data_IF_922044072420
#
_entry.id   IF_922044072420
#
_cell.length_a   1.000
_cell.length_b   1.000
_cell.length_c   1.000
_cell.angle_alpha   90.00
_cell.angle_beta   90.00
_cell.angle_gamma   90.00
#
_symmetry.space_group_name_H-M   'P 1'
#
loop_
_entity.id
_entity.type
_entity.pdbx_description
1 polymer ?
#
# COMPACT_ATOMS: atom_id res chain seq x y z
N UNK A 1 20.00 0.60 7.90
CA UNK A 1 19.75 -0.52 6.93
C UNK A 1 18.22 -0.90 6.69
N UNK A 2 17.09 -1.13 8.21
CA UNK A 2 15.87 -1.25 7.90
C UNK A 2 15.32 -0.22 6.73
N UNK A 3 15.71 1.19 7.16
CA UNK A 3 14.68 1.91 6.58
C UNK A 3 14.74 1.57 4.65
N UNK A 4 16.22 1.31 4.50
CA UNK A 4 16.36 1.06 3.09
C UNK A 4 15.90 -0.12 2.27
N UNK A 5 15.21 -0.87 3.08
CA UNK A 5 14.66 -2.32 2.48
C UNK A 5 12.98 -2.27 2.16
N UNK A 6 12.73 -1.34 2.96
CA UNK A 6 11.07 -0.75 2.19
C UNK A 6 11.55 0.18 1.30
N UNK A 7 12.19 0.61 1.14
CA UNK A 7 12.62 1.04 -0.56
C UNK A 7 12.71 0.16 -1.21
N UNK A 8 13.47 -0.80 -1.11
CA UNK A 8 13.44 -1.95 -2.10
C UNK A 8 12.88 -2.41 -2.60
N UNK A 9 12.10 -2.70 -1.49
CA UNK A 9 10.13 -3.46 -1.89
C UNK A 9 9.99 -2.79 -2.61
N UNK A 10 9.64 -1.37 -2.36
CA UNK A 10 8.72 -0.63 -2.94
C UNK A 10 9.10 -0.47 -4.19
N UNK A 11 10.82 -0.48 -4.50
CA UNK A 11 11.46 -0.19 -5.89
C UNK A 11 11.10 -1.12 -6.83
N UNK A 12 10.97 -2.25 -5.91
CA UNK A 12 10.52 -3.84 -6.75
C UNK A 12 8.90 -3.67 -7.21
N UNK A 13 8.29 -3.44 -6.67
CA UNK A 13 6.81 -3.30 -6.63
C UNK A 13 6.09 -2.13 -7.77
N UNK A 14 6.98 -1.46 -7.89
CA UNK A 14 6.92 -0.21 -8.58
C UNK A 14 7.28 -0.75 -9.75
N UNK A 15 8.96 -1.41 -10.25
CA UNK A 15 9.15 -1.60 -11.82
C UNK A 15 8.40 -2.82 -11.99
N UNK A 16 7.98 -3.61 -11.10
CA UNK A 16 7.00 -4.86 -11.67
C UNK A 16 5.71 -4.16 -12.53
N UNK A 17 5.40 -3.48 -11.76
CA UNK A 17 4.25 -2.55 -11.98
C UNK A 17 4.56 -1.69 -13.25
N UNK A 18 5.51 -1.19 -13.07
CA UNK A 18 5.68 -0.25 -14.37
C UNK A 18 5.66 -0.54 -16.44
N UNK A 19 6.62 -2.09 -15.62
CA UNK A 19 6.92 -2.86 -16.74
C UNK A 19 5.73 -3.62 -17.48
N UNK A 20 4.73 -4.37 -16.42
CA UNK A 20 4.04 -4.83 -16.84
C UNK A 20 2.71 -4.10 -17.26
N UNK A 21 2.72 -2.69 -17.38
CA UNK A 21 1.69 -1.99 -18.20
C UNK A 21 1.78 -2.32 -19.65
N UNK A 22 3.55 -2.19 -19.77
CA UNK A 22 3.30 -3.10 -21.30
C UNK A 22 3.66 -3.86 -22.02
N UNK A 23 3.76 -4.92 -21.16
CA UNK A 23 3.46 -6.15 -21.61
C UNK A 23 2.25 -6.65 -21.01
N UNK A 24 1.41 -6.46 -21.47
CA UNK A 24 0.02 -6.60 -20.90
C UNK A 24 -0.96 -7.02 -19.60
N UNK A 25 -2.24 -6.75 -20.02
CA UNK A 25 -3.09 -7.32 -18.93
C UNK A 25 -2.78 -8.34 -17.53
N UNK A 26 -2.55 -9.21 -18.33
CA UNK A 26 -2.20 -10.13 -17.31
C UNK A 26 -1.24 -10.12 -15.97
N UNK A 27 -0.15 -9.72 -16.82
CA UNK A 27 1.40 -9.53 -15.84
C UNK A 27 0.70 -8.43 -14.85
N UNK A 28 0.16 -7.28 -15.64
CA UNK A 28 -0.51 -6.42 -15.02
C UNK A 28 -0.94 -6.91 -13.01
N UNK A 29 -1.97 -7.53 -13.57
CA UNK A 29 -2.91 -8.33 -12.37
C UNK A 29 -2.17 -8.98 -11.92
N UNK A 30 -0.84 -10.02 -12.16
CA UNK A 30 -0.08 -10.95 -11.43
C UNK A 30 0.88 -9.83 -10.60
N UNK A 31 1.32 -8.77 -10.94
CA UNK A 31 2.25 -7.77 -10.09
C UNK A 31 1.36 -6.87 -9.35
N UNK A 32 -0.14 -6.33 -9.48
CA UNK A 32 -1.08 -6.37 -8.40
C UNK A 32 -1.19 -7.02 -7.31
N UNK A 33 -1.21 -8.18 -7.31
CA UNK A 33 -1.17 -9.49 -6.60
C UNK A 33 -0.03 -9.87 -5.81
N UNK A 34 1.10 -9.53 -6.43
CA UNK A 34 2.29 -9.47 -5.58
C UNK A 34 2.21 -8.07 -4.41
N UNK A 35 1.37 -7.26 -4.67
CA UNK A 35 1.37 -6.16 -3.73
C UNK A 35 0.37 -6.75 -2.65
N UNK A 36 -0.58 -6.90 -2.91
CA UNK A 36 -2.04 -7.56 -2.43
C UNK A 36 -1.17 -8.44 -1.34
N UNK A 37 -0.27 -9.54 -1.63
CA UNK A 37 0.15 -10.57 -1.02
C UNK A 37 1.48 -10.06 -0.07
N UNK A 38 2.06 -8.95 -0.05
CA UNK A 38 2.90 -8.20 0.44
C UNK A 38 2.09 -7.45 1.37
N UNK A 39 1.45 -6.81 1.06
CA UNK A 39 0.21 -5.89 2.47
C UNK A 39 -0.31 -7.43 3.48
N UNK A 40 -0.79 -7.99 2.73
CA UNK A 40 -1.44 -8.96 3.26
C UNK A 40 -0.49 -10.02 4.68
N UNK A 41 0.46 -10.21 4.16
CA UNK A 41 1.85 -10.87 4.74
C UNK A 41 1.98 -9.94 5.79
N UNK A 42 2.31 -8.50 5.32
CA UNK A 42 3.06 -7.93 6.33
C UNK A 42 2.17 -7.18 7.67
N UNK A 43 1.11 -6.61 6.90
CA UNK A 43 0.01 -6.20 7.78
C UNK A 43 -0.06 -6.59 9.38
N UNK A 44 -0.31 -7.80 9.12
CA UNK A 44 -0.61 -8.40 10.77
C UNK A 44 0.45 -8.58 11.61
N UNK A 45 1.45 -8.44 11.45
CA UNK A 45 2.83 -8.44 11.72
C UNK A 45 3.35 -6.79 11.95
N UNK A 46 3.08 -5.76 11.51
CA UNK A 46 3.00 -4.46 11.60
C UNK A 46 2.20 -4.70 12.47
N UNK A 47 0.80 -4.95 12.79
CA UNK A 47 0.13 -4.64 13.69
C UNK A 47 -0.27 -5.43 14.63
N UNK A 48 0.77 -6.02 15.06
CA UNK A 48 0.82 -7.31 16.45
C UNK A 48 -0.23 -7.82 15.99
N UNK A 49 -1.32 -8.38 15.53
CA UNK A 49 -3.03 -9.25 15.44
C UNK A 49 -2.57 -10.02 15.98
N UNK A 50 -3.18 -10.68 17.72
CA UNK A 50 -2.92 -11.85 18.44
C UNK A 50 -3.24 -12.98 17.07
N UNK A 51 -3.64 -12.89 16.17
CA UNK A 51 -3.96 -14.44 15.08
C UNK A 51 -3.39 -13.33 14.15
N UNK A 52 -2.21 -13.57 13.49
CA UNK A 52 -1.45 -13.17 12.39
C UNK A 52 -1.28 -14.19 11.43
N UNK A 53 -1.90 -15.51 11.21
CA UNK A 53 -2.26 -16.17 10.10
C UNK A 53 -3.68 -15.72 9.60
N UNK A 54 -4.97 -15.79 10.37
CA UNK A 54 -6.11 -15.85 10.28
C UNK A 54 -6.48 -14.29 9.49
N UNK A 55 -5.74 -13.02 10.39
CA UNK A 55 -5.51 -11.99 9.44
C UNK A 55 -5.00 -11.91 8.11
N UNK A 56 -3.76 -12.69 7.95
CA UNK A 56 -3.01 -12.81 6.89
C UNK A 56 -4.12 -13.45 5.59
N UNK A 57 -4.74 -14.50 6.03
CA UNK A 57 -5.11 -15.16 4.76
C UNK A 57 -6.75 -14.32 4.38
N UNK A 58 -7.45 -13.61 5.76
CA UNK A 58 -8.74 -12.73 5.43
C UNK A 58 -8.23 -11.92 4.85
N UNK A 59 -7.10 -11.16 4.63
CA UNK A 59 -6.40 -10.54 3.51
C UNK A 59 -6.01 -10.43 2.64
N UNK A 60 -5.63 -11.63 2.04
CA UNK A 60 -5.06 -12.39 1.22
C UNK A 60 -6.39 -12.88 -0.03
N UNK A 61 -7.82 -13.15 0.89
CA UNK A 61 -8.57 -13.72 0.31
C UNK A 61 -9.67 -12.51 -0.08
N UNK A 62 -9.84 -11.71 0.69
CA UNK A 62 -10.82 -10.31 0.49
C UNK A 62 -9.95 -9.79 -1.03
N UNK A 63 -8.60 -9.43 -0.77
CA UNK A 63 -7.61 -8.57 -1.75
C UNK A 63 -7.84 -9.69 -2.66
N UNK A 64 -7.29 -10.60 -3.05
CA UNK A 64 -7.71 -11.24 -4.45
C UNK A 64 -8.90 -11.37 -5.05
N UNK A 65 -10.28 -11.69 -3.93
CA UNK A 65 -11.62 -11.50 -4.52
C UNK A 65 -11.36 -9.59 -4.68
N UNK A 66 -10.98 -8.89 -4.44
CA UNK A 66 -11.23 -7.43 -5.18
C UNK A 66 -10.42 -7.15 -6.48
N UNK A 67 -9.11 -8.02 -6.48
CA UNK A 67 -8.53 -7.79 -8.14
C UNK A 67 -9.17 -8.95 -8.99
N UNK A 68 -10.02 -9.73 -8.95
CA UNK A 68 -10.92 -10.94 -9.58
C UNK A 68 -12.46 -10.06 -9.68
N UNK A 69 -12.88 -9.13 -8.97
CA UNK A 69 -14.25 -8.39 -9.62
C UNK A 69 -13.50 -7.08 -10.58
N UNK A 70 -12.73 -6.60 -10.06
CA UNK A 70 -11.95 -5.51 -11.00
C UNK A 70 -11.59 -6.04 -12.50
N UNK A 71 -10.83 -7.17 -12.15
CA UNK A 71 -10.92 -8.24 -13.70
C UNK A 71 -12.34 -8.69 -14.28
N UNK A 72 -12.80 -8.72 -13.75
CA UNK A 72 -14.50 -9.68 -14.32
C UNK A 72 -15.52 -8.74 -15.06
N UNK A 73 -15.25 -7.22 -14.36
CA UNK A 73 -16.05 -6.29 -14.96
C UNK A 73 -15.65 -5.83 -15.69
N UNK A 74 -16.32 -5.58 -16.82
CA UNK A 74 -15.94 -5.32 -18.08
C UNK A 74 -16.64 -4.11 -18.57
N UNK A 75 -17.54 -3.61 -17.92
CA UNK A 75 -18.23 -2.06 -17.99
C UNK A 75 -18.11 -1.34 -16.92
N UNK A 76 -18.35 -0.39 -16.66
CA UNK A 76 -17.91 0.79 -15.58
C UNK A 76 -19.22 0.73 -15.23
N UNK A 77 -19.13 0.54 -13.61
CA UNK A 77 -18.24 1.30 -13.16
C UNK A 77 -17.37 -0.01 -12.53
N UNK A 78 -16.24 -0.03 -12.39
CA UNK A 78 -14.66 -1.12 -12.76
C UNK A 78 -15.19 -1.70 -11.14
N UNK A 79 -15.63 -1.00 -10.14
CA UNK A 79 -15.19 -1.38 -8.28
C UNK A 79 -16.41 -1.32 -8.17
N UNK A 80 -17.74 -1.52 -8.00
CA UNK A 80 -19.39 -1.98 -7.42
C UNK A 80 -19.22 -3.10 -6.13
N UNK A 81 -17.94 -3.75 -6.97
CA UNK A 81 -17.77 -5.07 -5.61
C UNK A 81 -17.65 -4.82 -4.46
N UNK A 82 -16.40 -3.60 -4.35
CA UNK A 82 -15.28 -3.22 -3.39
C UNK A 82 -16.13 -3.11 -1.85
N UNK A 83 -17.09 -2.05 -2.13
CA UNK A 83 -18.16 -1.97 -0.75
C UNK A 83 -18.67 -3.04 -0.14
N UNK A 84 -18.92 -4.30 -1.45
CA UNK A 84 -19.48 -5.12 -0.36
C UNK A 84 -18.50 -6.31 0.21
N UNK A 85 -17.33 -6.28 -0.65
CA UNK A 85 -16.18 -6.66 0.19
C UNK A 85 -15.63 -6.52 1.37
N UNK A 86 -15.61 -4.77 1.43
CA UNK A 86 -15.13 -4.32 2.25
C UNK A 86 -16.29 -4.43 3.61
N UNK A 87 -17.46 -4.10 3.05
CA UNK A 87 -18.83 -4.90 4.23
C UNK A 87 -18.45 -6.67 4.90
N UNK A 88 -18.62 -7.49 3.86
CA UNK A 88 -18.12 -8.65 4.05
C UNK A 88 -16.76 -8.84 4.59
N UNK A 89 -15.84 -8.17 4.85
CA UNK A 89 -14.40 -8.50 5.50
C UNK A 89 -14.56 -7.50 6.63
N UNK A 90 -15.49 -6.43 7.08
CA UNK A 90 -15.80 -6.02 8.11
C UNK A 90 -16.37 -6.96 9.15
N UNK A 91 -17.50 -7.46 8.93
CA UNK A 91 -17.96 -8.78 9.36
C UNK A 91 -17.14 -9.45 9.67
N UNK A 92 -16.39 -9.97 9.06
CA UNK A 92 -15.49 -11.12 9.33
C UNK A 92 -14.47 -10.98 10.04
N UNK A 93 -13.88 -9.45 10.43
CA UNK A 93 -13.14 -9.06 11.55
C UNK A 93 -13.94 -9.52 12.77
N UNK A 94 -15.36 -8.59 13.12
CA UNK A 94 -16.22 -8.80 13.94
C UNK A 94 -16.14 -10.12 14.56
N UNK A 95 -16.64 -11.03 13.50
CA UNK A 95 -16.69 -12.44 14.00
C UNK A 95 -15.69 -13.08 14.93
N UNK A 96 -14.48 -13.03 14.24
CA UNK A 96 -13.39 -13.44 14.38
C UNK A 96 -12.95 -12.67 15.70
N UNK A 97 -13.34 -11.77 16.00
CA UNK A 97 -12.73 -10.96 17.42
C UNK A 97 -13.64 -11.46 18.74
N UNK A 98 -15.00 -11.79 18.03
CA UNK A 98 -16.17 -11.88 18.71
C UNK A 98 -16.15 -13.33 19.38
N UNK A 99 -15.98 -14.49 18.23
CA UNK A 99 -15.54 -15.63 18.79
C UNK A 99 -14.18 -16.12 19.77
N UNK A 100 -13.46 -15.06 19.82
CA UNK A 100 -12.17 -15.11 20.65
C UNK A 100 -12.48 -15.05 22.06
N UNK A 101 -13.44 -14.43 22.84
CA UNK A 101 -14.02 -13.89 23.66
C UNK A 101 -12.99 -12.75 24.67
N UNK A 102 -12.08 -11.93 23.43
CA UNK A 102 -11.71 -10.81 23.73
C UNK A 102 -11.99 -9.65 24.39
N UNK A 103 -11.53 -9.28 25.53
CA UNK A 103 -11.88 -8.15 26.23
C UNK A 103 -12.14 -6.73 25.52
N UNK A 104 -13.22 -6.48 25.12
CA UNK A 104 -14.08 -4.87 24.53
C UNK A 104 -12.80 -3.95 23.96
N UNK A 105 -12.05 -3.86 25.14
CA UNK A 105 -10.94 -2.73 24.51
C UNK A 105 -9.99 -3.26 23.33
N UNK A 106 -9.74 -4.43 23.70
CA UNK A 106 -8.63 -5.45 22.98
C UNK A 106 -9.19 -4.75 21.48
N UNK A 107 -10.46 -5.47 21.76
CA UNK A 107 -10.92 -6.45 20.27
C UNK A 107 -11.39 -4.83 19.20
N UNK A 108 -11.50 -3.84 20.12
CA UNK A 108 -11.75 -2.70 19.19
C UNK A 108 -10.16 -2.04 18.04
N UNK A 109 -9.00 -2.24 19.03
CA UNK A 109 -8.18 -2.11 18.75
C UNK A 109 -7.24 -3.28 17.55
N UNK A 110 -8.18 -4.11 17.76
CA UNK A 110 -7.37 -5.44 16.94
C UNK A 110 -8.57 -5.19 15.45
N UNK A 111 -9.80 -4.97 15.54
CA UNK A 111 -10.93 -5.10 14.51
C UNK A 111 -10.39 -3.77 13.85
N UNK A 112 -10.10 -2.43 14.27
CA UNK A 112 -9.48 -0.83 13.60
C UNK A 112 -8.35 -1.67 12.90
N UNK A 113 -7.59 -2.28 13.35
CA UNK A 113 -5.98 -2.57 12.74
C UNK A 113 -6.46 -3.78 11.67
N UNK A 114 -7.26 -4.47 11.94
CA UNK A 114 -7.75 -5.39 10.48
C UNK A 114 -8.38 -4.59 9.54
N UNK A 115 -9.41 -3.50 10.14
CA UNK A 115 -10.42 -3.00 8.76
C UNK A 115 -9.15 -2.01 7.90
N UNK A 116 -8.06 -1.07 8.71
CA UNK A 116 -7.17 -0.96 7.99
C UNK A 116 -6.51 -1.53 7.24
N UNK A 117 -6.10 -2.37 6.92
CA UNK A 117 -5.02 -3.36 6.36
C UNK A 117 -6.49 -4.02 5.22
N UNK A 118 -7.28 -4.35 5.04
CA UNK A 118 -8.49 -4.50 4.28
C UNK A 118 -8.76 -2.96 3.58
N UNK A 119 -9.07 -1.96 4.01
CA UNK A 119 -9.57 -0.91 2.74
C UNK A 119 -7.60 -0.61 2.08
N UNK A 120 -6.63 -0.73 2.70
CA UNK A 120 -5.44 -0.39 2.00
C UNK A 120 -5.45 -1.96 0.86
N UNK A 121 -5.93 -3.13 1.09
CA UNK A 121 -5.71 -4.13 0.31
C UNK A 121 -6.71 -4.10 -0.97
N UNK A 122 -7.41 -3.76 -0.16
CA UNK A 122 -8.87 -3.01 -1.38
C UNK A 122 -8.73 -2.48 -2.39
N UNK A 123 -7.81 -1.32 -1.97
CA UNK A 123 -7.72 0.09 -2.62
C UNK A 123 -6.22 -0.95 -3.70
N UNK A 124 -5.43 -1.44 -3.45
CA UNK A 124 -5.00 -1.89 -4.81
C UNK A 124 -5.29 -2.41 -5.96
N UNK A 125 -6.40 -3.21 -5.83
CA UNK A 125 -7.18 -3.30 -6.53
C UNK A 125 -7.59 -2.23 -7.56
N UNK A 126 -7.52 -0.80 -7.20
CA UNK A 126 -7.98 0.32 -8.31
C UNK A 126 -6.57 0.46 -9.00
N UNK A 127 -5.74 -0.04 -9.18
CA UNK A 127 -4.98 -0.49 -10.02
C UNK A 127 -5.06 -0.73 -11.20
N UNK A 128 -5.73 -2.23 -10.86
CA UNK A 128 -6.40 -2.78 -12.16
C UNK A 128 -7.36 -2.45 -13.21
N UNK A 129 -8.32 -1.47 -12.11
CA UNK A 129 -9.54 -0.36 -12.88
C UNK A 129 -8.93 0.83 -13.34
N UNK A 130 -7.88 0.94 -13.34
CA UNK A 130 -6.78 2.21 -13.56
C UNK A 130 -6.52 1.87 -14.96
N UNK A 131 -5.90 0.70 -15.12
CA UNK A 131 -5.17 0.30 -16.56
C UNK A 131 -6.42 -0.01 -17.32
N UNK A 132 -7.80 -0.22 -17.17
CA UNK A 132 -8.54 -0.65 -17.91
C UNK A 132 -9.83 0.69 -18.18
N UNK A 133 -9.06 1.90 -17.74
CA UNK A 133 -9.64 2.90 -18.07
C UNK A 133 -9.24 3.41 -19.74
N UNK A 134 -10.23 3.75 -20.78
CA UNK A 134 -9.37 4.49 -22.17
C UNK A 134 -9.08 5.54 -21.46
N UNK A 135 -7.36 5.58 -21.30
CA UNK A 135 -6.68 6.83 -20.71
C UNK A 135 -4.98 6.38 -21.04
N UNK A 136 -4.31 7.80 -20.32
CA UNK A 136 -3.00 7.49 -20.96
C UNK A 136 -2.09 7.27 -19.80
N UNK A 137 -1.55 5.57 -20.60
CA UNK A 137 -0.77 4.74 -19.44
C UNK A 137 0.46 5.23 -18.63
N UNK A 138 0.63 6.61 -19.44
CA UNK A 138 1.71 7.36 -18.89
C UNK A 138 1.63 8.32 -17.43
N UNK A 139 -0.35 8.03 -17.00
CA UNK A 139 -0.27 8.66 -15.53
C UNK A 139 -0.16 7.79 -14.25
N UNK A 140 -0.14 5.99 -14.89
CA UNK A 140 0.22 5.21 -14.29
C UNK A 140 1.90 5.37 -13.69
N UNK A 141 2.28 5.39 -14.88
CA UNK A 141 3.96 5.13 -14.56
C UNK A 141 4.47 6.37 -13.73
N UNK A 142 4.05 7.70 -14.07
CA UNK A 142 4.10 9.01 -13.65
C UNK A 142 3.81 9.13 -12.35
N UNK A 143 3.36 8.33 -11.88
CA UNK A 143 2.66 8.06 -9.97
C UNK A 143 3.20 7.48 -9.63
N UNK A 144 3.71 6.26 -10.10
CA UNK A 144 4.31 5.05 -9.25
C UNK A 144 5.98 5.45 -9.34
N UNK A 145 6.43 6.61 -10.16
CA UNK A 145 7.53 7.00 -9.69
C UNK A 145 7.61 8.19 -8.72
N UNK A 146 6.69 8.84 -8.95
CA UNK A 146 6.50 9.91 -7.66
C UNK A 146 6.28 9.15 -6.55
N UNK A 147 5.77 7.75 -6.54
CA UNK A 147 5.47 7.26 -5.06
C UNK A 147 6.70 6.75 -5.02
N UNK A 148 7.59 6.21 -5.60
CA UNK A 148 8.70 5.46 -5.23
C UNK A 148 9.95 6.74 -4.84
N UNK A 149 10.15 7.82 -5.59
CA UNK A 149 10.66 9.42 -4.91
C UNK A 149 10.36 9.54 -4.13
N UNK A 150 9.15 9.98 -3.21
CA UNK A 150 8.30 10.22 -1.96
C UNK A 150 8.82 9.44 -1.05
N UNK A 151 9.13 7.96 -1.36
CA UNK A 151 9.35 6.94 -0.28
C UNK A 151 10.82 6.54 -0.27
N UNK A 152 11.64 7.11 -1.16
CA UNK A 152 13.21 7.84 -1.12
C UNK A 152 13.48 8.83 -0.21
N UNK A 153 12.74 10.00 -0.27
CA UNK A 153 12.38 11.02 0.65
C UNK A 153 12.22 10.47 1.81
N UNK A 154 11.35 9.68 2.28
CA UNK A 154 10.60 9.32 3.80
C UNK A 154 11.68 8.76 4.39
N UNK A 155 12.63 7.88 3.81
CA UNK A 155 13.61 6.82 4.24
C UNK A 155 14.72 7.35 4.95
N UNK A 156 15.61 9.02 4.47
CA UNK A 156 16.25 9.59 4.82
C UNK A 156 16.29 9.53 6.31
N UNK A 157 17.69 9.87 7.18
CA UNK A 157 17.60 9.52 8.20
C UNK A 157 17.36 10.99 8.97
N UNK A 158 16.28 12.00 8.40
CA UNK A 158 16.02 13.13 9.26
C UNK A 158 14.77 13.34 10.02
N UNK A 159 14.42 14.07 10.83
CA UNK A 159 13.10 14.78 11.55
C UNK A 159 11.80 14.58 10.57
N UNK A 160 11.46 14.29 10.43
CA UNK A 160 9.54 14.21 9.91
C UNK A 160 8.97 15.47 9.60
N UNK A 161 9.63 16.10 10.19
CA UNK A 161 9.43 17.80 9.72
C UNK A 161 9.89 17.89 8.40
N UNK A 162 11.26 17.64 7.79
CA UNK A 162 11.79 18.16 6.84
C UNK A 162 11.17 16.64 5.93
N UNK A 163 11.69 15.40 5.90
CA UNK A 163 11.56 14.70 5.25
C UNK A 163 10.16 14.44 4.30
N UNK A 164 8.63 14.95 5.36
CA UNK A 164 7.57 14.97 4.84
C UNK A 164 7.35 16.22 3.80
N UNK A 165 7.33 17.72 3.80
CA UNK A 165 7.59 18.31 2.74
C UNK A 165 8.35 17.97 1.97
N UNK A 166 9.19 17.50 1.47
CA UNK A 166 10.69 17.09 1.09
C UNK A 166 9.75 15.75 0.04
N UNK A 167 9.61 14.88 0.63
CA UNK A 167 8.30 13.84 -0.26
C UNK A 167 7.65 14.73 -1.45
N UNK A 168 7.08 15.56 -1.08
CA UNK A 168 6.10 16.18 -1.55
C UNK A 168 6.66 16.98 -2.69
N UNK A 169 7.58 17.78 -2.71
CA UNK A 169 8.58 18.49 -3.47
C UNK A 169 9.28 17.78 -4.40
N UNK A 170 9.86 16.50 -4.22
CA UNK A 170 10.12 16.16 -5.12
C UNK A 170 9.70 15.06 -5.42
N UNK A 171 8.67 14.51 -5.29
CA UNK A 171 7.41 13.89 -6.03
C UNK A 171 6.88 15.05 -7.08
N UNK A 172 6.12 16.06 -6.60
CA UNK A 172 5.82 16.89 -7.91
C UNK A 172 7.07 17.13 -8.66
N UNK A 173 7.75 17.07 -8.31
CA UNK A 173 9.30 17.69 -9.71
C UNK A 173 9.27 16.49 -10.34
N UNK A 174 9.32 15.44 -9.89
CA UNK A 174 9.76 14.30 -10.72
C UNK A 174 8.11 14.10 -11.81
N UNK A 175 7.30 14.42 -11.12
CA UNK A 175 5.93 14.13 -11.63
C UNK A 175 5.67 15.36 -13.14
N UNK A 176 6.69 16.36 -12.58
CA UNK A 176 6.41 17.84 -13.99
C UNK A 176 7.48 17.64 -15.11
N UNK A 177 8.46 17.29 -14.01
CA UNK A 177 9.75 16.52 -15.56
C UNK A 177 9.58 15.29 -16.29
N UNK A 178 9.30 14.25 -15.73
CA UNK A 178 8.51 13.01 -16.82
C UNK A 178 7.83 13.40 -17.13
N UNK A 179 6.77 14.39 -17.14
CA UNK A 179 5.89 14.89 -18.43
C UNK A 179 5.71 15.68 -19.05
N UNK A 180 6.86 16.25 -19.05
CA UNK A 180 7.58 17.65 -19.89
C UNK A 180 8.65 16.68 -20.95
N UNK A 181 9.36 16.22 -20.47
CA UNK A 181 11.10 15.36 -21.17
C UNK A 181 10.54 14.05 -21.68
N UNK A 182 9.53 12.95 -20.86
CA UNK A 182 9.62 11.94 -21.46
C UNK A 182 8.06 11.66 -22.71
N UNK A 183 6.88 12.01 -21.71
CA UNK A 183 5.40 11.67 -22.30
C UNK A 183 5.19 13.24 -22.84
N UNK A 184 5.66 14.46 -23.07
CA UNK A 184 5.02 15.32 -23.64
C UNK A 184 4.52 14.37 -25.27
N UNK A 185 3.26 14.83 -26.03
CA UNK A 185 2.43 15.86 -24.88
C UNK A 185 1.21 15.01 -24.45
N UNK A 186 0.98 13.50 -24.02
CA UNK A 186 0.21 12.84 -23.73
C UNK A 186 -0.56 13.20 -22.69
N UNK A 187 0.35 13.76 -20.80
CA UNK A 187 -0.25 14.17 -19.96
C UNK A 187 -0.01 15.50 -19.98
N UNK A 188 -1.17 16.29 -19.41
CA UNK A 188 -0.95 18.09 -19.55
C UNK A 188 0.42 18.55 -17.67
N UNK A 189 0.94 19.00 -17.87
CA UNK A 189 1.64 19.41 -17.20
C UNK A 189 0.51 19.83 -15.28
N UNK A 190 -0.59 20.44 -15.62
CA UNK A 190 -1.23 20.13 -14.10
C UNK A 190 -1.88 19.09 -13.89
N UNK A 191 -2.16 18.32 -14.58
CA UNK A 191 -2.46 16.73 -14.04
C UNK A 191 -1.22 16.19 -13.57
N UNK A 192 -0.57 16.02 -14.09
CA UNK A 192 1.02 15.71 -13.76
C UNK A 192 1.14 16.33 -12.45
N UNK A 193 1.65 17.31 -11.99
CA UNK A 193 1.86 18.21 -10.99
C UNK A 193 0.83 17.80 -9.82
N UNK A 194 -0.60 17.60 -10.11
CA UNK A 194 -1.32 17.89 -8.78
C UNK A 194 -1.22 15.90 -8.56
N UNK A 195 -1.06 15.13 -9.77
CA UNK A 195 -0.44 13.61 -9.49
C UNK A 195 0.31 13.80 -8.20
N UNK A 196 1.65 14.54 -8.79
CA UNK A 196 2.70 14.37 -7.70
C UNK A 196 2.95 15.12 -6.67
N UNK A 197 2.18 15.99 -6.71
CA UNK A 197 1.45 16.61 -5.00
C UNK A 197 0.94 15.53 -4.15
N UNK A 198 -0.25 15.16 -4.73
CA UNK A 198 -1.01 13.68 -4.10
C UNK A 198 -0.48 12.90 -3.82
N UNK A 199 0.42 12.02 -4.46
CA UNK A 199 0.94 10.72 -4.01
C UNK A 199 2.16 11.48 -3.09
N UNK A 200 2.74 12.44 -3.19
CA UNK A 200 3.69 12.98 -2.48
C UNK A 200 3.48 12.87 -0.53
N UNK A 201 2.22 13.46 -0.69
CA UNK A 201 1.46 13.30 0.51
C UNK A 201 0.55 12.68 0.94
N UNK A 202 0.18 11.35 -0.05
CA UNK A 202 0.14 9.86 0.66
C UNK A 202 1.06 9.28 0.98
N UNK A 203 2.39 9.21 0.61
CA UNK A 203 3.64 8.52 0.56
C UNK A 203 3.90 9.48 2.57
N UNK A 204 3.87 10.62 2.43
CA UNK A 204 4.56 11.27 4.09
C UNK A 204 3.39 11.09 4.78
N UNK A 205 2.28 11.18 4.59
CA UNK A 205 1.15 10.79 5.51
C UNK A 205 0.94 8.96 6.28
N UNK A 206 0.65 8.25 5.35
CA UNK A 206 1.24 6.98 5.50
C UNK A 206 2.95 6.69 6.10
N UNK A 207 3.33 7.16 5.80
CA UNK A 207 4.85 6.49 6.68
C UNK A 207 5.13 7.31 8.10
N UNK A 208 4.54 8.62 8.28
CA UNK A 208 4.17 8.95 9.62
C UNK A 208 3.00 8.22 10.66
N UNK A 209 1.86 7.85 10.15
CA UNK A 209 1.29 7.30 10.67
C UNK A 209 1.26 5.65 10.81
N UNK A 210 2.17 4.90 9.76
CA UNK A 210 2.85 3.36 10.06
C UNK A 210 3.93 3.27 10.74
N UNK A 211 4.91 4.59 10.64
CA UNK A 211 5.70 4.64 11.49
C UNK A 211 5.76 4.70 12.98
N UNK A 212 4.89 5.67 12.99
CA UNK A 212 4.37 5.74 14.80
C UNK A 212 4.06 3.99 15.09
N UNK A 213 3.24 3.51 14.38
CA UNK A 213 2.40 2.32 14.82
C UNK A 213 3.64 0.94 14.80
N UNK A 214 4.19 0.87 13.98
CA UNK A 214 5.86 0.27 14.01
C UNK A 214 6.88 0.80 15.55
N UNK A 215 7.09 2.30 15.67
CA UNK A 215 7.69 2.26 16.65
C UNK A 215 7.18 2.22 17.91
N UNK A 216 5.79 2.53 18.57
CA UNK A 216 4.96 1.63 19.65
C UNK A 216 5.31 0.49 20.02
N UNK A 217 5.34 -0.43 18.72
CA UNK A 217 5.12 -1.97 19.31
C UNK A 217 6.54 -2.56 19.33
N UNK A 218 7.43 -2.13 18.46
CA UNK A 218 8.80 -2.76 18.75
C UNK A 218 10.02 -2.39 19.95
N UNK A 219 8.60 -1.30 20.65
CA UNK A 219 9.63 -0.71 22.29
C UNK A 219 8.83 -1.82 23.14
N UNK A 220 7.44 -1.88 22.95
CA UNK A 220 6.90 -3.33 23.89
C UNK A 220 7.69 -4.71 23.90
N UNK A 221 7.71 -4.77 22.57
CA UNK A 221 8.39 -6.42 22.43
C UNK A 221 9.73 -6.50 22.96
N UNK A 222 10.49 -5.19 22.94
CA UNK A 222 11.53 -5.34 23.69
C UNK A 222 11.83 -5.57 25.41
N UNK A 223 10.86 -5.32 25.80
CA UNK A 223 10.57 -5.52 27.38
C UNK A 223 10.35 -7.20 27.72
N UNK A 224 9.50 -7.41 26.88
CA UNK A 224 8.79 -8.93 27.46
C UNK A 224 10.15 -9.94 26.86
N UNK A 225 11.04 -9.48 26.12
CA UNK A 225 11.61 -10.75 25.42
C UNK A 225 13.08 -11.27 25.92
N UNK A 226 13.25 -10.94 27.26
CA UNK A 226 14.67 -11.52 28.05
C UNK A 226 14.99 -13.10 28.28
N UNK A 227 14.38 -14.09 27.57
CA UNK A 227 14.64 -15.62 27.59
C UNK A 227 15.31 -16.47 27.03
N UNK A 228 15.44 -16.07 25.69
CA UNK A 228 16.02 -16.75 24.64
C UNK A 228 16.54 -15.93 23.02
N UNK A 229 17.87 -15.82 23.37
CA UNK A 229 18.41 -15.12 21.89
C UNK A 229 18.18 -15.81 20.76
N UNK A 230 18.66 -16.81 20.51
CA UNK A 230 19.21 -17.37 19.27
C UNK A 230 17.57 -17.88 18.46
N UNK A 231 16.44 -17.96 18.36
CA UNK A 231 15.58 -18.63 18.18
C UNK A 231 14.75 -17.22 17.94
N UNK A 232 15.06 -16.27 18.68
CA UNK A 232 14.60 -15.16 19.01
C UNK A 232 14.98 -14.01 17.09
N UNK A 233 16.30 -13.86 17.36
CA UNK A 233 17.03 -13.27 16.00
C UNK A 233 16.54 -13.42 14.28
N UNK A 234 15.93 -14.81 14.60
CA UNK A 234 15.13 -15.63 13.28
C UNK A 234 14.01 -14.64 12.95
N UNK A 235 12.83 -14.87 14.71
CA UNK A 235 11.84 -14.45 14.55
C UNK A 235 11.86 -13.02 14.46
N UNK A 236 12.63 -12.67 14.79
CA UNK A 236 12.64 -10.77 14.79
C UNK A 236 13.06 -10.55 13.41
N UNK A 237 13.98 -10.95 12.36
CA UNK A 237 14.33 -10.80 11.23
C UNK A 237 13.06 -10.99 10.18
N UNK A 238 12.26 -12.04 10.30
CA UNK A 238 11.45 -12.46 9.47
C UNK A 238 10.08 -11.38 9.91
N UNK A 239 9.97 -11.06 10.88
CA UNK A 239 8.97 -9.83 11.43
C UNK A 239 9.36 -8.43 10.81
N UNK A 240 10.29 -8.11 11.12
CA UNK A 240 11.08 -6.91 10.65
C UNK A 240 11.12 -6.80 9.19
N UNK A 241 11.61 -7.80 8.34
CA UNK A 241 11.02 -7.82 6.72
C UNK A 241 9.34 -7.69 6.65
N UNK A 242 8.48 -8.50 7.34
CA UNK A 242 7.62 -8.24 6.97
C UNK A 242 6.68 -7.18 7.18
N UNK A 243 7.03 -6.64 8.19
CA UNK A 243 6.48 -5.10 8.73
C UNK A 243 7.03 -4.00 7.17
N UNK A 244 8.61 -4.27 6.87
CA UNK A 244 8.93 -3.48 5.63
C UNK A 244 8.53 -3.34 4.95
N UNK A 245 7.96 -5.47 4.21
CA UNK A 245 7.02 -5.16 3.41
C UNK A 245 5.40 -4.59 3.19
N UNK A 246 5.07 -4.51 4.51
CA UNK A 246 3.93 -3.42 4.16
C UNK A 246 4.21 -2.25 4.41
N UNK A 247 5.26 -2.03 5.12
CA UNK A 247 5.32 -0.30 5.23
C UNK A 247 6.04 0.05 3.76
N UNK A 248 6.50 -0.17 2.45
CA UNK A 248 6.42 -0.40 1.41
C UNK A 248 5.80 -0.42 0.10
N UNK A 249 4.71 -1.69 0.60
CA UNK A 249 3.41 -2.03 -0.13
C UNK A 249 2.31 -0.70 0.26
N UNK A 250 2.30 -0.83 1.19
CA UNK A 250 0.88 0.29 1.39
C UNK A 250 0.87 1.52 1.04
N UNK A 251 2.24 2.77 0.45
CA UNK A 251 2.07 3.52 -0.39
C UNK A 251 1.15 3.82 -1.72
N UNK A 252 1.94 2.28 -2.09
CA UNK A 252 1.65 1.59 -3.36
C UNK A 252 -0.22 0.81 -3.82
N UNK A 253 -0.10 0.53 -2.57
CA UNK A 253 -1.82 -0.04 -2.75
C UNK A 253 -2.98 0.86 -3.04
N UNK A 254 -2.39 2.41 -1.90
CA UNK A 254 -3.32 3.30 -2.19
C UNK A 254 -2.98 4.50 -3.21
N UNK A 255 -1.88 4.48 -3.85
CA UNK A 255 -1.65 5.03 -5.19
C UNK A 255 -2.51 5.07 -6.22
N UNK A 256 -3.12 3.65 -6.26
CA UNK A 256 -4.06 2.77 -7.77
C UNK A 256 -4.98 4.01 -7.15
N UNK A 257 -5.59 4.33 -6.28
CA UNK A 257 -7.08 5.11 -6.02
C UNK A 257 -6.33 6.50 -6.44
N UNK A 258 -5.42 6.78 -6.36
CA UNK A 258 -5.53 8.63 -6.46
C UNK A 258 -5.60 8.69 -8.36
N UNK A 259 -4.66 7.53 -8.75
CA UNK A 259 -4.74 7.51 -10.36
C UNK A 259 -6.19 7.56 -10.79
N UNK A 260 -6.60 6.56 -10.37
CA UNK A 260 -7.75 5.94 -10.93
C UNK A 260 -9.05 7.06 -11.02
N UNK A 261 -9.13 7.84 -9.58
CA UNK A 261 -9.74 8.59 -9.20
C UNK A 261 -9.69 10.18 -10.27
N UNK A 262 -8.57 10.29 -10.26
CA UNK A 262 -7.66 11.58 -11.81
C UNK A 262 -8.38 10.97 -12.64
N UNK A 263 -8.29 9.65 -13.48
CA UNK A 263 -8.74 9.70 -14.54
C UNK A 263 -10.17 9.82 -14.87
N UNK A 264 -10.64 8.81 -13.98
CA UNK A 264 -11.98 9.13 -13.71
C UNK A 264 -12.91 10.69 -13.76
N UNK A 265 -11.74 11.60 -13.64
CA UNK A 265 -12.11 13.21 -13.50
C UNK A 265 -12.30 13.86 -15.09
N UNK A 266 -11.16 13.21 -15.15
CA UNK A 266 -10.29 14.32 -16.72
C UNK A 266 -11.04 12.90 -18.01
N UNK A 267 -11.98 11.99 -17.96
CA UNK A 267 -12.92 11.30 -18.75
C UNK A 267 -14.07 12.25 -18.82
#
# INVERSE_FOLDING_TARGET
>A
MIRWIRVAVALVLVLALSASVYWGYTLFLLATGLIVFGVAYGWPRLTDSPQPRATSIMLALFGIGGLYAAWHDSTAPYLDWLPVLAGLGLLWTFVQNLTRGIGASYAVANVSAQVSGLVIVLSASTWVAAITIPGDKEAIVIGLASLIVAQCMTALPWPAIYTSPLAIVMSTAVAGILSVLVFAPALSLASALSLGVVMGLLVAAVDRMLGLVAYAKFQAANLEASQNIEVKKNVEKARSFAVQLALGAAPIALGGVVVYALERLAS
#
